data_IF_729073313411
#
_entry.id   IF_729073313411
#
_cell.length_a   1.000
_cell.length_b   1.000
_cell.length_c   1.000
_cell.angle_alpha   90.00
_cell.angle_beta   90.00
_cell.angle_gamma   90.00
#
_symmetry.space_group_name_H-M   'P 1'
#
loop_
_entity.id
_entity.type
_entity.pdbx_description
1 polymer ?
#
# COMPACT_ATOMS: atom_id res chain seq x y z
N UNK A 1 -0.56 16.74 -17.65
CA UNK A 1 -0.15 16.24 -19.27
C UNK A 1 -1.28 15.33 -19.94
N UNK A 2 -1.88 14.56 -19.65
CA UNK A 2 -2.26 13.29 -20.77
C UNK A 2 -3.48 14.52 -21.38
N UNK A 3 -4.28 15.05 -20.88
CA UNK A 3 -5.70 15.46 -21.52
C UNK A 3 -4.63 17.22 -22.27
N UNK A 4 -4.32 17.84 -21.77
CA UNK A 4 -3.21 18.74 -22.06
C UNK A 4 -2.30 18.26 -23.75
N UNK A 5 -1.63 17.39 -23.36
CA UNK A 5 -1.13 16.51 -24.47
C UNK A 5 -1.87 15.96 -25.91
N UNK A 6 -2.71 15.67 -25.17
CA UNK A 6 -4.04 15.06 -26.19
C UNK A 6 -4.76 16.34 -26.80
N UNK A 7 -5.03 17.73 -26.23
CA UNK A 7 -5.76 18.82 -27.21
C UNK A 7 -3.83 19.29 -28.18
N UNK A 8 -2.99 19.19 -27.71
CA UNK A 8 -1.83 19.65 -28.15
C UNK A 8 -1.80 19.10 -29.98
N UNK A 9 -1.85 17.16 -29.49
CA UNK A 9 -2.15 16.41 -30.92
C UNK A 9 -3.23 16.80 -31.15
N UNK A 10 -4.12 17.48 -31.22
CA UNK A 10 -5.49 17.14 -31.99
C UNK A 10 -5.41 18.85 -32.57
N UNK A 11 -4.49 19.92 -32.56
CA UNK A 11 -4.72 20.88 -32.47
C UNK A 11 -3.23 21.28 -33.38
N UNK A 12 -2.02 20.59 -33.20
CA UNK A 12 -0.97 20.87 -33.61
C UNK A 12 -0.77 19.89 -35.46
N UNK A 13 -1.19 20.71 -36.29
CA UNK A 13 -0.59 19.49 -37.87
C UNK A 13 0.53 20.28 -38.63
N UNK A 14 1.46 18.63 -39.16
CA UNK A 14 2.45 19.38 -39.36
C UNK A 14 2.41 18.60 -40.85
N UNK A 15 3.26 19.17 -41.63
CA UNK A 15 3.55 18.20 -43.04
C UNK A 15 4.16 17.12 -42.58
N UNK A 16 3.93 16.16 -43.88
CA UNK A 16 4.10 15.17 -43.56
C UNK A 16 5.22 14.28 -43.72
N UNK A 17 6.12 15.29 -43.78
CA UNK A 17 7.78 15.04 -43.99
C UNK A 17 8.29 15.49 -42.10
N UNK A 18 7.06 15.74 -41.65
CA UNK A 18 7.70 16.12 -40.15
C UNK A 18 6.51 15.87 -39.22
N UNK A 19 5.62 14.49 -39.36
CA UNK A 19 5.02 14.18 -38.33
C UNK A 19 5.58 13.10 -37.19
N UNK A 20 6.71 12.42 -37.97
CA UNK A 20 7.70 11.94 -36.79
C UNK A 20 8.06 12.44 -35.78
N UNK A 21 8.00 14.12 -36.13
CA UNK A 21 8.91 15.34 -34.78
C UNK A 21 7.61 15.49 -33.73
N UNK A 22 6.36 15.05 -33.96
CA UNK A 22 5.23 15.41 -33.32
C UNK A 22 5.30 14.82 -31.87
N UNK A 23 5.06 13.08 -31.67
CA UNK A 23 4.96 12.49 -30.48
C UNK A 23 6.73 12.50 -29.91
N UNK A 24 7.42 12.70 -30.40
CA UNK A 24 8.82 12.46 -30.01
C UNK A 24 9.38 13.98 -29.13
N UNK A 25 9.09 15.13 -29.91
CA UNK A 25 9.53 16.49 -29.54
C UNK A 25 8.70 17.19 -29.00
N UNK A 26 7.98 17.25 -30.40
CA UNK A 26 6.88 18.51 -29.68
C UNK A 26 6.27 18.11 -28.51
N UNK A 27 5.32 17.03 -28.60
CA UNK A 27 4.27 16.92 -27.83
C UNK A 27 4.93 16.79 -26.18
N UNK A 28 6.29 16.15 -26.58
CA UNK A 28 6.95 15.83 -24.81
C UNK A 28 6.98 17.27 -24.47
N UNK A 29 8.02 18.03 -25.16
CA UNK A 29 8.21 19.62 -24.43
C UNK A 29 6.88 20.49 -24.35
N UNK A 30 6.58 20.62 -25.23
CA UNK A 30 4.89 21.31 -25.23
C UNK A 30 4.09 20.71 -24.15
N UNK A 31 3.52 19.56 -23.73
CA UNK A 31 2.82 18.99 -22.74
C UNK A 31 3.38 18.43 -21.59
N UNK A 32 4.83 18.38 -21.63
CA UNK A 32 6.18 18.95 -20.04
C UNK A 32 6.07 20.62 -19.67
N UNK A 33 6.19 21.64 -20.63
CA UNK A 33 5.69 22.74 -20.27
C UNK A 33 4.53 23.09 -19.87
N UNK A 34 3.58 22.58 -20.60
CA UNK A 34 2.48 23.97 -20.11
C UNK A 34 1.83 23.12 -19.04
N UNK A 35 2.31 21.52 -18.09
CA UNK A 35 1.85 20.96 -17.11
C UNK A 35 2.55 21.88 -16.15
N UNK A 36 4.24 21.82 -16.34
CA UNK A 36 5.01 22.51 -15.75
C UNK A 36 4.45 24.10 -15.31
N UNK A 37 4.46 24.92 -16.53
CA UNK A 37 3.72 26.50 -15.85
C UNK A 37 2.34 26.24 -15.34
N UNK A 38 1.32 25.43 -15.41
CA UNK A 38 0.74 25.23 -14.38
C UNK A 38 0.29 24.79 -13.04
N UNK A 39 1.36 23.97 -13.18
CA UNK A 39 2.16 23.63 -11.80
C UNK A 39 2.50 24.74 -10.97
N UNK A 40 3.45 25.72 -11.90
CA UNK A 40 4.49 26.80 -11.00
C UNK A 40 3.43 27.75 -10.36
N UNK A 41 2.27 27.96 -11.37
CA UNK A 41 1.30 29.38 -11.47
C UNK A 41 0.04 29.62 -11.13
N UNK A 42 -0.57 28.18 -11.19
CA UNK A 42 -1.62 27.64 -10.74
C UNK A 42 -2.23 26.80 -9.58
N UNK A 43 -1.29 25.64 -9.68
CA UNK A 43 -1.33 24.71 -8.54
C UNK A 43 -0.65 24.69 -7.46
N UNK A 44 0.75 24.83 -7.74
CA UNK A 44 1.73 25.38 -6.76
C UNK A 44 1.74 25.59 -5.68
N UNK A 45 1.01 26.95 -5.76
CA UNK A 45 0.53 27.70 -4.29
C UNK A 45 -0.41 26.94 -3.49
N UNK A 46 -1.40 26.96 -3.81
CA UNK A 46 -2.45 25.95 -3.51
C UNK A 46 -2.04 24.49 -3.10
N UNK A 47 -1.41 23.67 -3.24
CA UNK A 47 -1.14 22.58 -2.85
C UNK A 47 -0.22 22.50 -2.23
N UNK A 48 0.81 24.25 -1.91
CA UNK A 48 1.93 24.16 -0.75
C UNK A 48 1.43 24.48 0.66
N UNK A 49 0.11 25.79 0.40
CA UNK A 49 -0.68 26.32 1.26
C UNK A 49 -1.49 25.12 2.17
N UNK A 50 -2.21 24.03 1.31
CA UNK A 50 -2.90 22.84 1.53
C UNK A 50 -2.20 21.98 2.52
N UNK A 51 -0.66 21.54 1.91
CA UNK A 51 0.05 20.85 2.46
C UNK A 51 0.80 21.17 3.49
N UNK A 52 0.77 22.57 3.40
CA UNK A 52 1.37 23.20 5.15
C UNK A 52 0.25 23.17 6.02
N UNK A 53 -1.03 23.29 6.15
CA UNK A 53 -1.87 23.32 6.60
C UNK A 53 -2.28 21.59 7.36
N UNK A 54 -2.13 20.91 6.42
CA UNK A 54 -1.93 19.14 6.93
C UNK A 54 -0.87 18.58 7.46
N UNK A 55 0.37 19.75 7.17
CA UNK A 55 1.36 19.57 8.18
C UNK A 55 1.44 19.77 9.36
N UNK A 56 1.03 20.45 9.76
CA UNK A 56 0.51 21.64 10.64
C UNK A 56 -0.26 20.53 11.53
N UNK A 57 -1.44 20.58 10.82
CA UNK A 57 -2.31 19.60 11.77
C UNK A 57 -1.74 18.51 11.93
N UNK A 58 -1.24 17.67 11.49
CA UNK A 58 -0.49 16.43 11.48
C UNK A 58 0.77 16.01 13.04
N UNK A 59 1.49 17.59 12.87
CA UNK A 59 2.40 17.52 13.76
C UNK A 59 1.67 17.36 15.32
N UNK A 60 0.31 18.76 15.14
CA UNK A 60 0.03 18.85 16.31
C UNK A 60 -0.97 17.87 17.06
N UNK A 61 -0.82 16.69 15.83
CA UNK A 61 -1.75 15.48 16.47
C UNK A 61 -0.75 14.72 17.42
N UNK A 62 -2.31 14.87 19.07
CA UNK A 62 -1.60 14.42 19.43
C UNK A 62 -2.52 12.50 19.69
N UNK A 63 -1.54 11.52 20.53
CA UNK A 63 -2.37 10.26 21.30
C UNK A 63 -3.40 9.72 20.14
N UNK A 64 -4.46 9.86 20.49
CA UNK A 64 -5.22 9.34 20.13
C UNK A 64 -5.63 9.79 18.43
N UNK A 65 -5.28 10.63 18.15
CA UNK A 65 -5.51 11.31 16.48
C UNK A 65 -4.87 10.53 15.59
N UNK A 66 -3.24 10.31 16.00
CA UNK A 66 -2.35 9.49 15.52
C UNK A 66 -2.78 8.09 15.08
N UNK A 67 -3.25 7.25 16.57
CA UNK A 67 -3.69 6.13 15.93
C UNK A 67 -4.68 5.75 15.34
N UNK A 68 -5.69 6.59 15.31
CA UNK A 68 -7.02 7.21 14.33
C UNK A 68 -6.26 6.93 12.83
N UNK A 69 -5.23 7.84 12.65
CA UNK A 69 -4.83 8.33 11.09
C UNK A 69 -3.76 6.45 10.81
N UNK A 70 -3.31 5.99 11.63
CA UNK A 70 -2.82 5.02 11.43
C UNK A 70 -3.64 3.65 11.11
N UNK A 71 -4.83 3.68 11.74
CA UNK A 71 -5.59 2.74 11.60
C UNK A 71 -6.10 2.94 10.34
N UNK A 72 -6.91 4.21 9.97
CA UNK A 72 -7.35 4.47 8.60
C UNK A 72 -6.04 4.26 7.23
N UNK A 73 -5.12 4.75 7.14
CA UNK A 73 -4.15 4.08 6.21
C UNK A 73 -3.72 2.86 6.33
N UNK A 74 -3.89 1.95 7.33
CA UNK A 74 -3.52 0.43 7.42
C UNK A 74 -5.00 0.00 6.71
N UNK A 75 -6.01 0.46 6.53
CA UNK A 75 -7.51 -0.04 6.46
C UNK A 75 -7.39 -0.16 4.72
N UNK A 76 -6.65 1.55 4.39
CA UNK A 76 -6.50 1.43 3.12
C UNK A 76 -5.69 0.92 2.06
N UNK A 77 -4.13 0.42 3.03
CA UNK A 77 -3.19 -0.20 2.47
C UNK A 77 -3.62 -1.59 1.96
N UNK A 78 -4.66 -2.30 2.45
CA UNK A 78 -5.24 -3.82 2.50
C UNK A 78 -6.49 -3.72 1.84
N UNK A 79 -7.10 -2.79 1.64
CA UNK A 79 -8.47 -2.79 1.02
C UNK A 79 -8.53 -3.43 -0.46
N UNK A 80 -7.58 -3.03 -1.37
CA UNK A 80 -7.60 -3.65 -2.86
C UNK A 80 -5.94 -4.47 -2.92
N UNK A 81 -4.88 -4.80 -1.73
CA UNK A 81 -3.62 -4.94 -2.32
C UNK A 81 -2.74 -4.42 -3.34
N UNK A 82 -3.18 -3.39 -3.49
CA UNK A 82 -2.02 -2.48 -5.14
C UNK A 82 -3.00 -1.52 -5.64
N UNK A 83 -4.53 -1.77 -5.27
CA UNK A 83 -5.07 -0.66 -6.13
C UNK A 83 -5.33 0.60 -6.08
N UNK A 84 -6.33 1.26 -6.14
CA UNK A 84 -6.17 2.99 -6.39
C UNK A 84 -6.39 3.40 -4.93
N UNK A 85 -6.76 2.42 -3.93
CA UNK A 85 -6.94 3.09 -2.73
C UNK A 85 -5.73 2.64 -1.76
N UNK A 86 -5.18 1.47 -2.30
CA UNK A 86 -3.81 1.49 -1.49
C UNK A 86 -3.14 2.64 -1.63
N UNK A 87 -2.75 2.60 -3.30
CA UNK A 87 -1.64 3.44 -4.11
C UNK A 87 -2.23 5.35 -3.38
N UNK A 88 -3.25 5.56 -3.10
CA UNK A 88 -3.58 6.71 -2.83
C UNK A 88 -3.12 6.88 -1.36
N UNK A 89 -3.41 5.98 -0.28
CA UNK A 89 -2.83 6.25 1.19
C UNK A 89 -1.59 5.92 1.15
N UNK A 90 -0.48 5.25 0.12
CA UNK A 90 0.89 4.99 -0.14
C UNK A 90 1.48 6.66 -0.06
N UNK A 91 0.63 7.30 -2.02
CA UNK A 91 1.59 8.29 -2.57
C UNK A 91 0.81 9.57 -1.38
N UNK A 92 -0.44 9.61 -0.76
CA UNK A 92 -0.38 10.47 0.88
C UNK A 92 0.79 10.56 1.71
N UNK A 93 0.99 9.26 2.24
CA UNK A 93 2.61 8.72 2.97
C UNK A 93 3.80 9.18 2.38
N UNK A 94 3.93 9.33 1.38
CA UNK A 94 5.17 9.47 0.63
C UNK A 94 5.40 11.06 0.21
N UNK A 95 4.08 11.52 0.25
CA UNK A 95 3.86 13.20 -0.25
C UNK A 95 4.24 13.84 1.09
N UNK A 96 4.45 13.35 2.43
CA UNK A 96 4.34 13.78 3.80
C UNK A 96 6.15 13.63 4.22
N UNK A 97 6.93 12.85 3.37
CA UNK A 97 8.18 12.87 3.86
C UNK A 97 8.96 13.91 3.60
N UNK A 98 8.17 14.97 1.88
CA UNK A 98 8.83 15.83 1.95
C UNK A 98 8.90 17.30 2.94
N UNK A 99 7.82 17.12 3.93
CA UNK A 99 7.76 17.88 4.96
C UNK A 99 8.10 17.04 6.46
N UNK A 100 9.11 16.21 6.11
CA UNK A 100 9.60 15.78 7.15
C UNK A 100 8.77 14.66 8.40
N UNK A 101 7.67 14.59 8.19
CA UNK A 101 6.61 13.65 8.71
C UNK A 101 6.05 12.11 7.95
N UNK A 102 7.05 11.43 8.94
CA UNK A 102 7.72 9.82 8.78
C UNK A 102 6.86 9.28 9.02
N UNK A 103 5.65 9.49 10.38
CA UNK A 103 4.98 8.51 10.93
C UNK A 103 3.81 7.93 10.24
N UNK A 104 2.75 8.53 9.12
CA UNK A 104 2.30 7.55 7.77
C UNK A 104 2.81 6.83 6.97
N UNK A 105 4.59 6.85 6.39
CA UNK A 105 5.14 6.70 5.87
C UNK A 105 5.52 4.84 6.41
N UNK A 106 5.52 5.08 7.89
CA UNK A 106 6.37 3.45 8.62
C UNK A 106 4.56 2.71 8.94
N UNK A 107 3.91 3.57 9.20
CA UNK A 107 1.97 2.76 9.21
C UNK A 107 1.65 2.38 7.54
N UNK A 108 2.28 3.19 6.63
CA UNK A 108 1.40 2.44 5.48
C UNK A 108 2.59 1.25 4.54
N UNK A 109 3.94 1.14 5.07
CA UNK A 109 4.62 0.50 4.91
C UNK A 109 4.87 -1.21 5.85
N UNK A 110 4.28 -0.89 7.05
CA UNK A 110 3.67 -2.04 8.07
C UNK A 110 2.75 -2.93 7.89
N UNK A 111 1.50 -1.98 7.48
CA UNK A 111 0.40 -2.13 7.02
C UNK A 111 0.01 -2.80 5.43
N UNK A 112 0.97 -2.24 4.91
CA UNK A 112 0.95 -3.01 3.38
C UNK A 112 1.72 -4.65 3.16
N UNK A 113 3.12 -4.63 4.29
CA UNK A 113 3.50 -5.53 4.89
C UNK A 113 2.44 -7.13 5.08
N UNK A 114 1.87 -6.90 6.01
CA UNK A 114 0.98 -7.76 6.95
C UNK A 114 -0.18 -8.89 5.65
N UNK A 115 -1.40 -8.19 4.73
CA UNK A 115 -1.99 -8.73 4.51
C UNK A 115 -1.07 -10.29 3.29
N UNK A 116 -0.09 -10.23 2.72
CA UNK A 116 0.61 -11.57 2.20
C UNK A 116 1.24 -12.17 3.05
N UNK A 117 2.40 -11.48 4.49
CA UNK A 117 2.08 -12.21 5.60
C UNK A 117 1.47 -13.32 6.12
N UNK A 118 0.54 -11.92 6.89
CA UNK A 118 -0.60 -13.00 7.44
C UNK A 118 -1.77 -14.03 7.07
N UNK A 119 -1.64 -13.95 5.28
CA UNK A 119 -2.17 -15.11 4.77
C UNK A 119 -0.83 -16.19 4.65
N UNK A 120 0.21 -15.86 4.78
CA UNK A 120 1.39 -17.47 4.37
C UNK A 120 1.47 -17.83 6.06
N UNK A 121 1.23 -16.80 6.93
CA UNK A 121 1.02 -17.48 8.22
C UNK A 121 -0.18 -18.25 8.78
N UNK A 122 -1.04 -17.70 8.04
CA UNK A 122 -2.17 -18.75 8.13
C UNK A 122 -2.62 -19.73 7.70
N UNK A 123 -1.92 -20.20 6.13
CA UNK A 123 -2.08 -21.69 5.51
C UNK A 123 -1.12 -22.36 6.19
N UNK A 124 -0.13 -21.47 6.98
CA UNK A 124 1.19 -23.06 7.80
C UNK A 124 0.15 -23.50 9.13
N UNK A 125 -0.80 -22.10 9.74
CA UNK A 125 -1.31 -22.73 11.13
C UNK A 125 -2.66 -23.30 10.92
N UNK A 126 -3.42 -23.02 10.40
CA UNK A 126 -4.82 -23.16 9.70
C UNK A 126 -5.25 -24.00 8.47
N UNK A 127 -3.69 -24.96 8.39
CA UNK A 127 -4.02 -25.60 6.66
C UNK A 127 -5.16 -26.24 6.39
N UNK A 128 -6.27 -26.69 7.09
CA UNK A 128 -7.54 -26.98 6.88
C UNK A 128 -8.60 -26.23 6.52
N UNK A 129 -7.96 -25.22 6.17
CA UNK A 129 -9.07 -23.78 5.73
C UNK A 129 -8.73 -23.63 4.42
N UNK A 130 -7.32 -24.29 3.85
CA UNK A 130 -7.06 -23.13 2.38
C UNK A 130 -6.46 -25.03 1.40
N UNK A 131 -6.77 -24.56 0.09
CA UNK A 131 -6.48 -25.70 -0.55
C UNK A 131 -4.99 -26.37 -0.80
N UNK A 132 -4.49 -27.36 -1.37
CA UNK A 132 -3.41 -27.66 -1.95
C UNK A 132 -2.73 -26.47 -2.14
N UNK A 133 -3.26 -25.79 -3.37
CA UNK A 133 -2.61 -24.52 -4.62
C UNK A 133 -2.38 -23.05 -3.44
N UNK A 134 -3.59 -23.29 -2.22
CA UNK A 134 -3.84 -21.93 -1.53
C UNK A 134 -2.41 -22.22 -0.47
N UNK A 135 -2.27 -23.33 -0.37
CA UNK A 135 -1.31 -23.42 0.70
C UNK A 135 0.25 -23.21 0.34
N UNK A 136 0.53 -23.89 -1.31
CA UNK A 136 1.88 -23.46 -1.92
C UNK A 136 1.94 -22.44 -2.36
N UNK A 137 0.96 -21.15 -2.57
CA UNK A 137 1.09 -19.79 -2.80
C UNK A 137 1.19 -19.23 -1.78
N UNK A 138 0.69 -19.48 -0.71
CA UNK A 138 1.17 -18.81 0.84
C UNK A 138 2.52 -18.81 1.00
N UNK A 139 3.60 -19.48 0.44
CA UNK A 139 5.23 -19.60 0.66
C UNK A 139 5.49 -18.35 -0.37
N UNK A 140 5.00 -18.33 -1.64
CA UNK A 140 5.09 -17.20 -2.30
C UNK A 140 4.30 -15.53 -1.82
N UNK A 141 3.52 -15.85 -1.10
CA UNK A 141 2.73 -14.81 -0.29
C UNK A 141 4.04 -14.34 1.02
N UNK A 142 4.56 -15.42 1.52
CA UNK A 142 5.48 -14.91 2.53
C UNK A 142 6.71 -13.80 1.74
N UNK A 143 7.50 -14.08 0.40
CA UNK A 143 8.10 -13.66 0.32
C UNK A 143 7.86 -12.37 -0.77
N UNK A 144 6.84 -12.35 -1.09
CA UNK A 144 5.99 -10.90 -1.76
C UNK A 144 5.48 -10.14 -0.58
N UNK A 145 4.77 -10.85 0.68
CA UNK A 145 5.12 -9.55 1.74
C UNK A 145 6.43 -9.22 2.19
N UNK A 146 7.24 -10.31 2.72
CA UNK A 146 8.61 -9.36 3.30
C UNK A 146 9.09 -8.40 2.20
N UNK A 147 9.06 -8.34 1.25
CA UNK A 147 9.27 -7.18 -0.35
C UNK A 147 7.97 -5.88 -0.48
N UNK A 148 7.28 -5.73 0.52
CA UNK A 148 5.86 -5.19 0.41
C UNK A 148 5.31 -5.17 -0.75
N UNK A 149 5.13 -6.16 -1.21
CA UNK A 149 4.13 -6.64 -2.50
C UNK A 149 3.24 -7.07 -2.20
N UNK A 150 2.00 -6.56 -1.60
CA UNK A 150 0.30 -6.47 -1.10
C UNK A 150 -0.25 -7.40 -2.19
N UNK A 151 0.21 -7.41 -3.38
CA UNK A 151 -0.93 -8.11 -4.43
C UNK A 151 -0.54 -9.71 -4.83
N UNK A 152 0.25 -10.37 -3.34
CA UNK A 152 0.59 -11.82 -3.49
C UNK A 152 -0.28 -12.44 -2.52
N UNK A 153 -1.51 -11.27 -1.70
CA UNK A 153 -2.81 -11.66 -1.61
C UNK A 153 -4.28 -11.56 -2.58
N UNK A 154 -4.01 -11.39 -3.67
CA UNK A 154 -4.94 -11.01 -4.79
C UNK A 154 -5.39 -12.77 -4.86
N UNK A 155 -4.63 -13.39 -5.29
CA UNK A 155 -4.91 -14.68 -5.48
C UNK A 155 -5.93 -14.98 -4.43
N UNK A 156 -5.50 -15.14 -3.21
CA UNK A 156 -6.53 -15.46 -2.04
C UNK A 156 -8.03 -14.71 -2.05
N UNK A 157 -8.13 -13.59 -2.03
CA UNK A 157 -9.04 -12.46 -1.98
C UNK A 157 -9.92 -12.96 -3.37
N UNK A 158 -9.59 -13.03 -4.51
CA UNK A 158 -10.18 -13.70 -5.77
C UNK A 158 -11.42 -14.78 -5.32
N UNK A 159 -10.75 -15.51 -4.55
CA UNK A 159 -11.15 -16.66 -3.97
C UNK A 159 -12.77 -16.56 -3.39
N UNK A 160 -12.32 -15.51 -2.13
CA UNK A 160 -12.96 -15.27 -0.73
C UNK A 160 -13.19 -14.31 -0.75
N UNK A 161 -13.56 -13.00 -1.17
CA UNK A 161 -13.32 -11.77 -1.05
C UNK A 161 -14.08 -11.34 -0.01
N UNK A 162 -15.01 -11.83 0.46
CA UNK A 162 -15.83 -11.36 1.73
C UNK A 162 -14.99 -11.84 3.19
N UNK A 163 -14.45 -12.73 3.02
CA UNK A 163 -13.97 -13.15 4.51
C UNK A 163 -12.02 -12.60 4.66
N UNK A 164 -11.44 -12.66 2.99
CA UNK A 164 -10.30 -12.36 2.98
C UNK A 164 -10.27 -10.89 3.55
N UNK A 165 -10.73 -9.98 2.22
CA UNK A 165 -10.38 -8.85 2.12
C UNK A 165 -10.58 -8.04 3.75
N UNK A 166 -11.72 -8.06 4.35
CA UNK A 166 -11.76 -7.65 5.87
C UNK A 166 -10.66 -8.17 6.74
N UNK A 167 -10.25 -9.09 6.81
CA UNK A 167 -9.30 -10.26 7.43
C UNK A 167 -7.95 -9.07 7.24
N UNK A 168 -7.38 -9.03 5.91
CA UNK A 168 -6.79 -8.42 5.52
C UNK A 168 -6.78 -6.74 6.40
N UNK A 169 -7.74 -6.41 6.17
CA UNK A 169 -7.81 -4.92 6.37
C UNK A 169 -7.82 -5.10 7.84
N UNK A 170 -8.75 -5.28 8.79
CA UNK A 170 -8.53 -5.86 10.20
C UNK A 170 -6.74 -6.07 10.62
N UNK A 171 -6.06 -6.67 10.09
CA UNK A 171 -4.82 -6.85 10.42
C UNK A 171 -3.94 -5.79 9.98
N UNK A 172 -4.29 -4.68 8.91
CA UNK A 172 -3.04 -4.02 8.62
C UNK A 172 -3.63 -2.50 9.23
N UNK A 173 -5.22 -2.13 9.25
CA UNK A 173 -5.18 -1.23 9.90
C UNK A 173 -4.56 -1.68 11.29
N UNK A 174 -5.06 -2.10 12.55
CA UNK A 174 -4.09 -2.90 13.75
C UNK A 174 -2.55 -2.43 13.51
N UNK A 175 -1.96 -2.78 12.55
CA UNK A 175 -0.26 -2.33 12.14
C UNK A 175 -0.07 -1.00 12.38
N UNK A 176 -1.17 -0.29 11.40
CA UNK A 176 -0.67 1.05 10.98
C UNK A 176 -1.40 1.58 12.69
N UNK A 177 -2.05 1.64 12.97
CA UNK A 177 -2.83 1.93 14.37
C UNK A 177 -1.58 1.76 15.39
N UNK A 178 -0.73 0.54 15.35
CA UNK A 178 0.27 0.56 16.19
C UNK A 178 1.27 1.07 16.02
N UNK A 179 1.49 1.15 14.76
CA UNK A 179 3.45 1.55 14.36
C UNK A 179 2.71 3.22 14.35
N UNK A 180 1.69 3.89 14.13
CA UNK A 180 1.43 5.29 14.65
C UNK A 180 1.28 5.69 16.18
N UNK A 181 0.94 5.05 17.30
CA UNK A 181 0.76 4.17 18.32
C UNK A 181 2.76 4.39 19.24
N UNK A 182 3.44 4.04 18.45
CA UNK A 182 4.67 3.60 19.19
C UNK A 182 5.70 4.58 18.45
N UNK A 183 4.90 5.78 17.52
CA UNK A 183 5.81 6.40 17.04
C UNK A 183 6.74 5.97 16.49
N UNK A 184 6.33 5.35 15.46
CA UNK A 184 7.75 4.63 14.19
C UNK A 184 7.37 5.58 13.33
N UNK A 185 8.83 6.00 12.69
CA UNK A 185 8.98 6.80 11.55
C UNK A 185 10.02 5.77 10.69
N UNK A 186 9.35 5.75 9.33
CA UNK A 186 10.26 5.73 7.69
C UNK A 186 10.66 6.58 7.35
N UNK A 187 11.59 6.84 6.79
CA UNK A 187 12.25 8.17 6.42
C UNK A 187 12.36 7.94 4.67
N UNK A 188 11.89 6.65 4.26
CA UNK A 188 12.29 6.41 3.01
C UNK A 188 11.04 5.72 2.58
N UNK A 189 10.14 5.63 0.95
CA UNK A 189 9.56 5.57 0.44
C UNK A 189 9.91 3.69 -0.03
N UNK A 190 10.54 3.55 0.49
CA UNK A 190 11.28 1.99 0.19
C UNK A 190 10.98 0.55 0.98
N UNK A 191 10.75 -0.12 -0.24
CA UNK A 191 10.27 -1.85 -0.19
C UNK A 191 10.94 -2.44 1.01
N UNK A 192 9.47 -3.10 2.12
CA UNK A 192 9.75 -4.51 2.82
C UNK A 192 10.77 -4.36 3.74
N UNK A 193 11.27 -5.61 4.14
CA UNK A 193 12.44 -5.89 5.46
C UNK A 193 13.65 -5.64 4.99
N UNK A 194 13.97 -5.08 3.53
CA UNK A 194 15.07 -4.56 2.90
C UNK A 194 15.21 -3.49 3.22
N UNK A 195 14.51 -2.47 3.95
CA UNK A 195 14.88 -1.38 4.46
C UNK A 195 15.29 -1.24 6.17
N UNK A 196 14.99 -2.58 6.76
CA UNK A 196 15.40 -2.13 8.19
C UNK A 196 17.07 -2.48 8.22
N UNK A 197 17.72 -3.20 7.58
CA UNK A 197 19.53 -2.59 7.50
C UNK A 197 19.61 -1.44 7.34
N UNK A 198 19.10 -0.74 6.54
CA UNK A 198 19.79 0.64 6.38
C UNK A 198 19.74 1.53 7.78
N UNK A 199 21.12 1.86 8.29
CA UNK A 199 20.84 3.00 9.06
C UNK A 199 20.31 4.29 9.25
N UNK A 200 19.11 4.51 10.29
CA UNK A 200 18.50 5.79 10.46
C UNK A 200 17.21 6.06 9.12
N UNK A 201 17.32 4.56 8.43
CA UNK A 201 15.96 4.67 8.05
C UNK A 201 14.35 4.35 8.47
N UNK A 202 14.56 3.24 9.97
CA UNK A 202 13.99 3.16 10.22
C UNK A 202 13.77 3.70 11.67
N UNK A 203 13.03 4.90 12.07
CA UNK A 203 12.98 5.11 13.88
C UNK A 203 12.39 4.23 14.63
N UNK A 204 12.37 4.13 16.12
CA UNK A 204 11.44 2.95 16.42
C UNK A 204 11.43 1.49 16.07
N UNK A 205 12.65 0.63 14.87
CA UNK A 205 12.55 -0.68 14.79
C UNK A 205 11.91 -1.50 15.48
N UNK A 206 12.12 -1.74 16.64
CA UNK A 206 11.54 -2.55 17.88
C UNK A 206 10.02 -2.53 17.75
N UNK A 207 9.47 -1.11 17.97
CA UNK A 207 8.43 -0.68 17.46
C UNK A 207 7.55 -0.98 16.39
N UNK A 208 7.80 -1.16 14.92
CA UNK A 208 7.81 -1.17 14.16
C UNK A 208 7.91 -2.73 13.39
N UNK A 209 8.54 -3.59 13.93
CA UNK A 209 8.39 -4.98 13.98
C UNK A 209 7.51 -5.08 15.44
N UNK A 210 6.80 -4.94 15.92
CA UNK A 210 5.55 -5.33 16.95
C UNK A 210 4.74 -5.00 16.15
N UNK A 211 4.74 -3.85 15.57
CA UNK A 211 2.96 -3.38 14.84
C UNK A 211 3.10 -4.56 13.33
N UNK A 212 4.48 -4.50 12.72
CA UNK A 212 4.09 -5.44 11.88
C UNK A 212 3.99 -6.91 12.14
N UNK A 213 4.78 -7.70 13.18
CA UNK A 213 4.26 -9.16 13.41
C UNK A 213 2.59 -9.04 14.11
N UNK A 214 1.85 -8.12 15.21
CA UNK A 214 0.73 -7.76 15.27
C UNK A 214 -0.23 -8.04 14.42
N UNK A 215 0.07 -7.00 13.17
CA UNK A 215 -0.64 -6.89 11.75
C UNK A 215 -0.26 -8.28 11.46
N UNK A 216 0.09 -8.69 11.06
CA UNK A 216 0.48 -10.18 10.36
C UNK A 216 -0.26 -11.31 11.52
N UNK A 217 -0.07 -11.17 12.42
CA UNK A 217 -0.90 -12.53 13.51
C UNK A 217 -2.20 -12.06 13.40
N UNK A 218 -2.93 -10.75 13.28
CA UNK A 218 -4.37 -10.87 13.51
C UNK A 218 -4.92 -11.02 12.39
N UNK A 219 -4.41 -10.86 10.92
CA UNK A 219 -4.50 -11.33 9.59
C UNK A 219 -5.23 -12.71 9.39
N UNK A 220 -3.89 -13.34 10.50
CA UNK A 220 -3.72 -14.68 10.31
C UNK A 220 -4.96 -15.32 11.31
N UNK A 221 -5.24 -14.49 12.49
CA UNK A 221 -6.27 -14.82 13.34
C UNK A 221 -8.10 -14.93 12.86
N UNK A 222 -7.70 -13.19 11.76
CA UNK A 222 -9.31 -13.17 11.59
C UNK A 222 -9.37 -14.59 10.11
N UNK A 223 -8.68 -14.37 9.60
CA UNK A 223 -8.59 -15.76 8.22
C UNK A 223 -9.11 -17.06 9.12
N UNK A 224 -8.34 -17.33 10.12
CA UNK A 224 -9.29 -18.47 10.66
C UNK A 224 -10.51 -17.99 10.96
N UNK A 225 -10.76 -17.25 11.57
CA UNK A 225 -11.91 -17.02 12.15
C UNK A 225 -13.49 -17.20 11.16
N UNK A 226 -13.16 -16.32 10.14
CA UNK A 226 -13.68 -15.97 9.00
C UNK A 226 -14.28 -17.39 7.75
N UNK A 227 -12.76 -17.58 7.67
CA UNK A 227 -12.88 -18.86 6.51
C UNK A 227 -12.98 -20.24 7.38
N UNK A 228 -14.25 -20.96 6.97
CA UNK A 228 -14.44 -22.10 7.03
C UNK A 228 -13.62 -23.38 6.71
N UNK A 229 -13.67 -24.11 7.63
CA UNK A 229 -12.76 -25.64 7.29
C UNK A 229 -13.23 -25.98 5.74
N UNK A 230 -12.08 -26.37 4.67
CA UNK A 230 -13.03 -27.44 4.08
C UNK A 230 -13.12 -28.50 3.97
N UNK A 231 -14.37 -29.02 3.68
CA UNK A 231 -15.31 -30.27 3.58
C UNK A 231 -13.82 -31.24 3.12
N UNK A 232 -13.79 -32.41 4.18
CA UNK A 232 -13.22 -33.33 4.75
C UNK A 232 -13.45 -34.25 2.79
N UNK A 233 -12.84 -34.42 1.87
CA UNK A 233 -13.32 -35.62 1.07
C UNK A 233 -14.07 -36.76 1.96
N UNK A 234 -15.07 -37.27 1.65
CA UNK A 234 -15.50 -38.56 1.88
C UNK A 234 -14.82 -39.60 1.49
N UNK A 235 -14.62 -40.42 2.82
CA UNK A 235 -13.86 -41.71 2.33
C UNK A 235 -14.13 -42.65 1.18
N UNK A 236 -13.21 -42.84 0.43
CA UNK A 236 -13.68 -43.94 -0.90
C UNK A 236 -14.66 -44.99 -0.19
N UNK A 237 -15.85 -45.76 -0.68
CA UNK A 237 -16.54 -46.55 -0.29
C UNK A 237 -15.53 -47.65 -0.88
N UNK A 238 -15.18 -48.09 0.71
CA UNK A 238 -14.76 -49.70 0.44
C UNK A 238 -15.42 -50.25 -0.34
N UNK A 239 -15.30 -50.82 -1.41
CA UNK A 239 -16.15 -51.75 -2.27
C UNK A 239 -15.22 -53.34 -2.91
#
# INVERSE_FOLDING_TARGET
AGYGTAWLNRNIRLHKNLEGLKPVLILPILGSLLTGLLMLFVVGEPVAQLLATLSDWLRNMQGGSAILLGLIIGLMMAFDMGGPVNKAAYAFSTGLIASEIYGPMAAAMAAGMTPPLGIALATKLFPGRFTGDEREAGNAAAVLGLAFISEGAIPFAARDPFRVIPSLMVGSGLAGAISMAVGAQLKVPHGGIFVLPIPNAVVSLGGYLVALIAGTVMTAIMLRILKKPLAKPAAPATV
#
